data_IF_104948284928
#
_entry.id   IF_104948284928
#
_cell.length_a   1.000
_cell.length_b   1.000
_cell.length_c   1.000
_cell.angle_alpha   90.00
_cell.angle_beta   90.00
_cell.angle_gamma   90.00
#
_symmetry.space_group_name_H-M   'P 1'
#
loop_
_entity.id
_entity.type
_entity.pdbx_description
1 polymer ?
#
# COMPACT_ATOMS: atom_id res chain seq x y z
N UNK A 1 -15.17 6.75 -4.65
CA UNK A 1 -13.54 5.97 -3.88
C UNK A 1 -12.22 6.17 -3.94
N UNK A 2 -11.13 6.56 -2.93
CA UNK A 2 -9.94 6.81 -3.39
C UNK A 2 -9.22 5.15 -4.39
N UNK A 3 -9.54 4.36 -3.45
CA UNK A 3 -8.98 2.87 -4.28
C UNK A 3 -9.84 2.25 -5.49
N UNK A 4 -10.72 3.14 -6.12
CA UNK A 4 -11.53 2.91 -7.08
C UNK A 4 -10.62 3.25 -8.19
N UNK A 5 -10.00 4.85 -7.59
CA UNK A 5 -9.37 5.52 -8.96
C UNK A 5 -8.27 5.37 -8.88
N UNK A 6 -7.28 4.32 -7.71
CA UNK A 6 -6.15 3.68 -7.78
C UNK A 6 -6.21 2.42 -8.39
N UNK A 7 -7.28 1.68 -8.55
CA UNK A 7 -7.13 0.50 -9.66
C UNK A 7 -8.16 0.62 -10.93
N UNK A 8 -8.06 1.84 -11.23
CA UNK A 8 -8.37 2.53 -12.58
C UNK A 8 -7.23 2.91 -13.19
N UNK A 9 -6.21 2.71 -12.64
CA UNK A 9 -4.96 2.94 -13.58
C UNK A 9 -3.94 2.15 -13.72
N UNK A 10 -3.62 2.02 -14.75
CA UNK A 10 -3.09 0.78 -15.66
C UNK A 10 -1.33 1.31 -15.43
N UNK A 11 -1.22 0.28 -14.39
CA UNK A 11 0.54 -0.09 -13.59
C UNK A 11 0.99 -1.10 -14.48
N UNK A 12 0.86 -1.59 -15.60
CA UNK A 12 1.44 -2.38 -16.44
C UNK A 12 1.65 -3.98 -16.05
N UNK A 13 1.62 -4.09 -14.33
CA UNK A 13 1.53 -5.12 -13.30
C UNK A 13 0.54 -5.47 -12.79
N UNK A 14 0.21 -7.04 -12.36
CA UNK A 14 -0.40 -7.20 -11.56
C UNK A 14 -0.52 -6.60 -10.17
N UNK A 15 -1.39 -5.96 -9.36
CA UNK A 15 -1.40 -5.69 -8.25
C UNK A 15 -2.13 -6.30 -7.31
N UNK A 16 -1.38 -6.75 -6.69
CA UNK A 16 -1.81 -7.84 -5.29
C UNK A 16 -3.05 -7.13 -4.32
N UNK A 17 -2.78 -6.54 -3.76
CA UNK A 17 -3.84 -5.48 -2.77
C UNK A 17 -3.24 -3.93 -2.81
N UNK A 18 -4.30 -2.74 -2.52
CA UNK A 18 -4.53 -1.81 -2.38
C UNK A 18 -4.57 -1.31 -0.91
N UNK A 19 -3.86 -0.20 -0.28
CA UNK A 19 -3.06 -0.08 0.93
C UNK A 19 -3.08 1.17 1.64
N UNK A 20 -4.83 1.46 2.38
CA UNK A 20 -5.50 2.46 2.65
C UNK A 20 -4.75 2.96 3.89
N UNK A 21 -4.54 4.22 4.46
CA UNK A 21 -4.29 4.84 5.94
C UNK A 21 -2.76 4.24 5.82
N UNK A 22 -1.87 3.88 5.29
CA UNK A 22 -0.25 3.45 5.18
C UNK A 22 0.73 4.24 6.34
N UNK A 23 1.09 3.56 7.03
CA UNK A 23 2.11 4.25 8.44
C UNK A 23 3.20 3.29 8.25
N UNK A 24 4.12 4.17 8.16
CA UNK A 24 5.39 3.40 7.57
C UNK A 24 5.94 2.79 9.27
N UNK A 25 6.42 1.40 9.34
CA UNK A 25 7.47 0.96 10.19
C UNK A 25 8.48 0.54 10.12
N UNK A 26 9.54 1.34 9.77
CA UNK A 26 10.98 1.37 9.38
C UNK A 26 10.79 0.52 7.58
N UNK A 27 11.11 -0.48 7.42
CA UNK A 27 10.98 -0.51 5.90
C UNK A 27 9.75 -1.34 5.58
N UNK A 28 8.82 -1.43 5.97
CA UNK A 28 7.20 -2.19 5.73
C UNK A 28 6.04 -1.39 6.20
N UNK A 29 4.92 -1.24 5.85
CA UNK A 29 4.31 -0.17 6.14
C UNK A 29 2.77 -1.14 6.92
N UNK A 30 1.93 -0.63 8.03
CA UNK A 30 0.98 -0.98 8.17
C UNK A 30 -0.50 -0.30 7.66
N UNK A 31 -1.45 -1.07 7.22
CA UNK A 31 -2.00 0.01 6.31
C UNK A 31 -3.33 -1.38 6.43
N UNK A 32 -4.40 -0.84 6.22
CA UNK A 32 -5.73 -0.87 6.04
C UNK A 32 -5.87 -1.44 4.09
N UNK A 33 -5.80 -3.27 3.73
CA UNK A 33 -5.99 -3.88 2.89
C UNK A 33 -7.45 -3.99 2.22
N UNK A 34 -7.28 -3.07 0.78
CA UNK A 34 -8.26 -3.49 0.20
C UNK A 34 -8.04 -4.29 -1.56
N UNK A 35 -9.04 -5.19 -2.01
CA UNK A 35 -8.43 -5.72 -3.49
C UNK A 35 -7.46 -6.76 -3.20
N UNK A 36 -7.68 -7.48 -2.19
CA UNK A 36 -6.41 -8.47 -1.93
C UNK A 36 -7.05 -9.75 -3.19
N UNK A 37 -6.02 -10.08 -4.04
CA UNK A 37 -6.26 -10.92 -5.11
C UNK A 37 -6.49 -12.27 -4.64
N UNK A 38 -5.60 -12.40 -3.51
CA UNK A 38 -5.70 -14.19 -2.89
C UNK A 38 -7.42 -14.32 -2.41
N UNK A 39 -7.64 -13.26 -1.85
CA UNK A 39 -9.50 -14.04 -1.42
C UNK A 39 -8.88 -13.99 0.44
N UNK A 40 -7.50 -14.33 1.04
CA UNK A 40 -7.55 -14.62 2.05
C UNK A 40 -8.04 -13.23 3.12
N UNK A 41 -8.01 -11.91 2.64
CA UNK A 41 -7.38 -10.96 3.47
C UNK A 41 -9.12 -10.64 2.81
N UNK A 42 -10.09 -10.03 4.33
CA UNK A 42 -11.09 -9.44 3.43
C UNK A 42 -10.81 -7.40 3.39
N UNK A 43 -11.26 -7.13 2.27
CA UNK A 43 -11.36 -5.54 2.88
C UNK A 43 -11.09 -4.42 3.71
N UNK A 44 -10.48 -3.60 4.12
CA UNK A 44 -10.84 -3.55 5.68
C UNK A 44 -9.85 -3.84 6.66
N UNK A 45 -9.69 -4.92 7.08
CA UNK A 45 -8.52 -5.67 7.54
C UNK A 45 -7.04 -5.07 7.43
N UNK A 46 -6.41 -4.79 8.65
CA UNK A 46 -5.25 -4.12 9.08
C UNK A 46 -4.13 -5.56 8.59
N UNK A 47 -3.20 -5.17 7.77
CA UNK A 47 -1.82 -5.97 7.38
C UNK A 47 -0.77 -5.13 7.37
N UNK A 48 0.42 -5.80 7.60
CA UNK A 48 1.72 -5.55 7.63
C UNK A 48 2.36 -6.24 6.73
N UNK A 49 3.02 -5.06 5.50
CA UNK A 49 3.83 -5.62 4.54
C UNK A 49 4.81 -6.21 4.85
N UNK A 50 4.96 -7.56 3.71
CA UNK A 50 6.60 -7.51 4.16
C UNK A 50 7.39 -6.26 3.44
N UNK A 51 8.70 -6.11 3.82
CA UNK A 51 9.58 -4.97 2.88
C UNK A 51 9.14 -4.50 1.97
N UNK A 52 9.28 -3.87 1.61
CA UNK A 52 9.00 -2.99 0.50
C UNK A 52 9.72 -1.79 -0.24
N UNK A 53 9.80 -1.67 -1.30
CA UNK A 53 10.48 -0.18 -1.65
C UNK A 53 9.31 -0.01 -3.16
N UNK A 54 9.27 1.91 -2.98
CA UNK A 54 8.67 2.07 -4.25
C UNK A 54 9.56 1.96 -5.32
N UNK A 55 8.23 2.13 -6.16
CA UNK A 55 8.67 1.74 -7.72
C UNK A 55 8.48 2.60 -8.31
N UNK A 56 7.46 3.48 -8.46
CA UNK A 56 6.94 4.47 -9.09
C UNK A 56 5.61 5.32 -8.44
N UNK A 57 5.89 6.25 -9.15
CA UNK A 57 4.35 7.23 -8.81
C UNK A 57 3.11 7.62 -9.60
N UNK A 58 1.91 7.10 -9.77
CA UNK A 58 1.21 7.62 -10.70
C UNK A 58 0.14 7.96 -9.97
N UNK A 59 -0.47 9.83 -10.63
CA UNK A 59 -1.99 9.91 -9.68
C UNK A 59 -1.93 10.03 -8.43
N UNK A 60 -0.80 10.44 -8.20
CA UNK A 60 -0.61 10.60 -6.19
C UNK A 60 -0.90 9.49 -5.67
N UNK A 61 -0.89 8.16 -6.49
CA UNK A 61 -0.60 6.63 -5.66
C UNK A 61 0.72 6.27 -5.98
N UNK A 62 1.65 5.48 -4.80
CA UNK A 62 2.93 4.88 -4.92
C UNK A 62 2.73 3.73 -4.93
N UNK A 63 3.21 2.86 -6.34
CA UNK A 63 3.47 1.21 -6.25
C UNK A 63 4.60 0.77 -6.01
N UNK A 64 4.41 0.31 -4.98
CA UNK A 64 5.34 -0.78 -4.24
C UNK A 64 5.29 -2.09 -4.41
N UNK A 65 6.73 -2.62 -4.39
CA UNK A 65 6.98 -4.25 -4.81
C UNK A 65 8.37 -4.65 -3.16
N UNK A 66 7.78 -5.94 -3.12
CA UNK A 66 8.36 -6.78 -1.51
C UNK A 66 9.90 -7.11 -2.05
N UNK A 67 10.54 -6.88 -1.41
CA UNK A 67 12.18 -7.40 -1.10
C UNK A 67 12.34 -8.75 -1.93
N UNK A 68 11.04 -9.36 -1.08
CA UNK A 68 11.25 -10.68 -0.90
C UNK A 68 11.05 -11.63 -1.76
N UNK A 69 9.69 -10.87 -2.85
CA UNK A 69 8.64 -11.50 -3.86
C UNK A 69 8.97 -10.90 -4.87
N UNK A 70 7.42 -11.10 -5.51
CA UNK A 70 7.13 -10.57 -6.33
C UNK A 70 5.84 -9.78 -6.16
N UNK A 71 5.55 -9.17 -5.55
CA UNK A 71 4.31 -9.03 -4.75
C UNK A 71 4.20 -7.12 -4.54
N UNK A 72 3.09 -6.95 -5.52
CA UNK A 72 2.85 -5.35 -5.35
C UNK A 72 1.86 -4.66 -5.19
N UNK A 73 1.90 -3.91 -4.38
CA UNK A 73 1.09 -3.03 -3.73
C UNK A 73 1.04 -1.50 -4.06
N UNK A 74 0.25 -1.01 -3.76
CA UNK A 74 -0.32 0.28 -4.02
C UNK A 74 -0.28 1.18 -2.63
N UNK A 75 -0.32 2.00 -2.33
CA UNK A 75 0.12 3.25 -1.51
C UNK A 75 -1.00 3.98 -1.47
N UNK A 76 -2.37 3.86 -1.01
CA UNK A 76 -3.47 4.65 -1.96
C UNK A 76 -3.56 6.12 -1.11
N UNK A 77 -3.19 6.26 0.00
CA UNK A 77 -3.27 7.06 1.25
C UNK A 77 -1.98 6.61 2.50
N UNK A 78 -1.39 7.95 3.09
CA UNK A 78 -0.55 7.48 4.21
C UNK A 78 -1.01 8.35 4.91
N UNK A 79 -0.80 8.10 6.61
CA UNK A 79 -1.39 8.30 7.80
C UNK A 79 -0.17 9.61 8.01
N UNK A 80 -0.06 10.76 8.38
CA UNK A 80 0.78 11.98 8.40
C UNK A 80 1.64 11.04 9.52
N UNK A 81 2.88 11.16 9.24
CA UNK A 81 4.20 11.03 10.39
C UNK A 81 3.89 11.51 11.94
N UNK A 82 3.50 10.38 13.06
CA UNK A 82 3.22 10.77 13.86
C UNK A 82 4.72 11.69 14.32
N UNK A 83 4.91 12.80 13.93
CA UNK A 83 5.70 13.61 14.74
C UNK A 83 5.95 13.90 16.01
N UNK A 84 7.54 13.09 16.67
CA UNK A 84 7.73 13.56 17.89
C UNK A 84 8.05 14.31 18.23
N UNK A 85 7.30 15.46 18.23
CA UNK A 85 7.30 17.04 18.76
C UNK A 85 7.37 16.63 19.96
N UNK A 86 8.56 15.91 20.89
CA UNK A 86 8.71 16.19 22.71
C UNK A 86 8.96 18.15 22.27
N UNK A 87 8.08 18.16 23.21
CA UNK A 87 8.06 19.60 23.35
C UNK A 87 9.38 19.84 24.38
#
# INVERSE_FOLDING_TARGET
MRVARASGIEWGITIDAYLMNAARVGDRYTAQVYGDQSGAISNGMTVVTPPVRAVEQRGGFTLMRSLGGNDHYVIVSELPECDDAEA
#
